data_IF_638289271297
#
_entry.id   IF_638289271297
#
_cell.length_a   1.000
_cell.length_b   1.000
_cell.length_c   1.000
_cell.angle_alpha   90.00
_cell.angle_beta   90.00
_cell.angle_gamma   90.00
#
_symmetry.space_group_name_H-M   'P 1'
#
loop_
_entity.id
_entity.type
_entity.pdbx_description
1 polymer ?
#
# COMPACT_ATOMS: atom_id res chain seq x y z
N UNK A 1 22.26 -33.14 96.07
CA UNK A 1 21.24 -34.48 95.50
C UNK A 1 20.16 -33.36 94.43
N UNK A 2 20.37 -34.42 93.18
CA UNK A 2 19.46 -34.36 92.37
C UNK A 2 19.99 -33.84 91.06
N UNK A 3 20.28 -35.07 89.99
CA UNK A 3 21.03 -34.93 89.17
C UNK A 3 20.08 -34.21 87.53
N UNK A 4 20.63 -33.82 86.81
CA UNK A 4 20.26 -33.77 85.30
C UNK A 4 20.94 -33.87 84.40
N UNK A 5 20.39 -35.11 83.52
CA UNK A 5 21.32 -35.84 82.48
C UNK A 5 20.59 -34.91 80.92
N UNK A 6 21.78 -34.28 80.26
CA UNK A 6 21.87 -34.31 78.99
C UNK A 6 20.25 -34.17 77.64
N UNK A 7 20.29 -33.43 77.00
CA UNK A 7 19.94 -33.51 75.79
C UNK A 7 20.56 -33.27 74.96
N UNK A 8 20.77 -33.89 74.19
CA UNK A 8 21.50 -33.68 73.09
C UNK A 8 20.55 -33.23 71.49
N UNK A 9 20.67 -31.92 70.88
CA UNK A 9 19.68 -31.13 70.28
C UNK A 9 20.78 -31.73 68.92
N UNK A 10 19.95 -32.07 67.74
CA UNK A 10 20.51 -32.73 66.57
C UNK A 10 20.24 -31.29 65.36
N UNK A 11 21.42 -31.00 64.73
CA UNK A 11 20.79 -30.12 63.74
C UNK A 11 20.62 -30.67 62.64
N UNK A 12 19.39 -30.34 62.28
CA UNK A 12 19.00 -30.99 61.27
C UNK A 12 19.38 -29.85 59.97
N UNK A 13 19.59 -30.42 58.97
CA UNK A 13 20.39 -30.04 57.81
C UNK A 13 19.17 -29.86 56.99
N UNK A 14 19.62 -28.18 56.74
CA UNK A 14 18.94 -27.23 55.33
C UNK A 14 19.67 -26.52 54.48
N UNK A 15 20.20 -27.64 54.19
CA UNK A 15 21.56 -27.13 52.79
C UNK A 15 21.08 -27.59 51.50
N UNK A 16 20.15 -28.07 50.97
CA UNK A 16 19.58 -28.40 49.86
C UNK A 16 18.23 -27.82 48.74
N UNK A 17 18.00 -26.97 49.79
CA UNK A 17 16.69 -26.10 49.12
C UNK A 17 17.77 -25.13 48.23
N UNK A 18 18.40 -24.47 48.28
CA UNK A 18 19.37 -23.36 47.93
C UNK A 18 19.83 -23.76 45.99
N UNK A 19 20.42 -24.85 46.03
CA UNK A 19 21.16 -24.89 44.70
C UNK A 19 20.28 -25.51 43.28
N UNK A 20 18.69 -25.84 43.57
CA UNK A 20 18.00 -26.05 42.55
C UNK A 20 17.68 -24.68 42.05
N UNK A 21 17.31 -23.20 42.87
CA UNK A 21 16.69 -22.92 42.39
C UNK A 21 17.87 -21.76 41.51
N UNK A 22 18.62 -21.69 41.92
CA UNK A 22 19.90 -20.69 40.91
C UNK A 22 19.70 -21.32 39.38
N UNK A 23 20.05 -22.39 38.94
CA UNK A 23 20.06 -23.35 37.89
C UNK A 23 18.93 -23.01 36.66
N UNK A 24 17.69 -23.39 37.56
CA UNK A 24 16.28 -22.57 36.96
C UNK A 24 15.96 -21.33 36.42
N UNK A 25 16.17 -20.56 37.37
CA UNK A 25 16.68 -18.84 37.03
C UNK A 25 17.02 -18.55 35.44
N UNK A 26 18.00 -19.47 35.74
CA UNK A 26 19.27 -19.09 34.78
C UNK A 26 19.07 -19.35 33.19
N UNK A 27 18.09 -20.61 33.65
CA UNK A 27 17.37 -21.02 32.02
C UNK A 27 16.59 -20.51 32.01
N UNK A 28 15.73 -19.87 32.53
CA UNK A 28 14.08 -18.99 32.52
C UNK A 28 14.21 -17.49 31.97
N UNK A 29 15.69 -17.08 32.57
CA UNK A 29 16.40 -15.60 31.39
C UNK A 29 16.88 -16.05 30.51
N UNK A 30 17.65 -17.29 30.02
CA UNK A 30 18.19 -17.57 28.50
C UNK A 30 16.85 -17.93 27.90
N UNK A 31 15.78 -18.37 28.46
CA UNK A 31 14.42 -18.58 27.48
C UNK A 31 14.07 -17.37 26.89
N UNK A 32 13.91 -16.04 27.45
CA UNK A 32 13.12 -14.78 27.41
C UNK A 32 14.59 -13.89 26.38
N UNK A 33 15.81 -14.01 26.38
CA UNK A 33 17.02 -14.03 25.38
C UNK A 33 16.62 -14.67 24.07
N UNK A 34 14.58 -14.60 23.41
CA UNK A 34 14.98 -14.75 22.16
C UNK A 34 15.52 -13.47 21.28
N UNK A 35 16.82 -13.35 20.80
CA UNK A 35 17.12 -12.57 20.00
C UNK A 35 16.11 -12.69 18.19
N UNK A 36 16.07 -11.21 18.67
CA UNK A 36 14.97 -11.28 17.21
C UNK A 36 15.97 -11.10 16.52
N UNK A 37 15.97 -12.37 15.58
CA UNK A 37 17.08 -12.36 14.21
C UNK A 37 16.07 -10.96 13.51
N UNK A 38 17.23 -10.47 13.06
CA UNK A 38 17.32 -9.43 11.86
C UNK A 38 17.92 -9.79 11.04
N UNK A 39 16.71 -9.75 9.64
CA UNK A 39 17.41 -9.62 8.50
C UNK A 39 17.64 -9.17 7.91
N UNK A 40 18.59 -9.23 6.71
CA UNK A 40 19.04 -7.88 6.15
C UNK A 40 18.07 -8.24 4.47
N UNK A 41 16.83 -7.14 4.05
CA UNK A 41 16.44 -6.79 2.87
C UNK A 41 17.12 -5.43 2.11
N UNK A 42 16.87 -5.98 0.69
CA UNK A 42 16.98 -5.07 -0.11
C UNK A 42 15.78 -4.17 -0.46
N UNK A 43 15.49 -2.84 -0.26
CA UNK A 43 14.84 -1.82 -0.64
C UNK A 43 14.47 -1.47 -2.08
N UNK A 44 13.68 -0.85 -2.40
CA UNK A 44 13.35 -0.84 -4.12
C UNK A 44 14.20 0.78 -4.37
N UNK A 45 14.60 0.95 -3.75
CA UNK A 45 16.01 2.06 -3.42
C UNK A 45 17.32 1.38 -3.80
N UNK A 46 17.23 0.38 -3.58
CA UNK A 46 18.80 -0.03 -3.33
C UNK A 46 19.41 0.12 -2.36
N UNK A 47 19.03 -0.11 -0.71
CA UNK A 47 19.43 0.12 0.41
C UNK A 47 19.03 -1.40 1.27
N UNK A 48 20.37 -1.36 2.08
CA UNK A 48 19.90 -2.84 2.94
C UNK A 48 19.64 -2.53 4.65
N UNK A 49 18.51 -2.89 4.87
CA UNK A 49 17.16 -2.45 5.73
C UNK A 49 17.49 -3.80 6.54
N UNK A 50 17.97 -3.83 7.64
CA UNK A 50 18.00 -4.76 9.08
C UNK A 50 16.54 -4.82 9.95
N UNK A 51 15.42 -6.16 9.24
CA UNK A 51 14.48 -5.95 9.79
C UNK A 51 14.37 -6.91 10.41
N UNK A 52 13.45 -7.00 12.25
CA UNK A 52 13.31 -7.86 12.77
C UNK A 52 12.19 -8.45 12.32
N UNK A 53 12.75 -9.93 12.29
CA UNK A 53 11.80 -11.44 11.74
C UNK A 53 11.28 -12.37 12.88
N UNK A 54 9.63 -12.13 12.66
CA UNK A 54 8.79 -11.06 12.09
C UNK A 54 8.92 -10.11 13.00
N UNK A 55 8.29 -8.63 11.85
CA UNK A 55 8.12 -7.29 12.46
C UNK A 55 6.46 -7.44 13.43
N UNK A 56 6.20 -6.79 14.03
CA UNK A 56 5.67 -7.30 15.23
C UNK A 56 4.16 -5.45 15.47
N UNK A 57 5.47 -4.54 14.96
CA UNK A 57 4.88 -2.93 15.03
C UNK A 57 5.09 -2.44 14.23
N UNK A 58 4.36 -2.22 12.64
CA UNK A 58 4.38 -1.84 11.80
C UNK A 58 4.08 -1.14 11.48
N UNK A 59 4.45 0.26 11.28
CA UNK A 59 3.91 2.29 10.56
C UNK A 59 3.98 2.09 9.39
N UNK A 60 2.81 1.90 8.76
CA UNK A 60 2.17 2.46 7.55
C UNK A 60 2.51 3.71 6.85
N UNK A 61 3.33 4.21 6.17
CA UNK A 61 3.16 5.50 5.63
C UNK A 61 2.86 5.96 4.07
N UNK A 62 1.99 5.13 3.76
CA UNK A 62 1.46 5.09 2.49
C UNK A 62 -0.49 4.43 2.72
N UNK A 63 -1.27 5.44 1.95
CA UNK A 63 -2.50 4.02 1.83
C UNK A 63 -2.52 2.59 1.37
N UNK A 64 -1.77 2.79 -0.23
CA UNK A 64 -1.51 1.70 -0.65
C UNK A 64 -0.64 0.69 -0.35
N UNK A 65 0.27 1.46 0.92
CA UNK A 65 0.98 0.10 1.84
C UNK A 65 -0.06 -0.20 2.82
N UNK A 66 -1.03 0.64 3.63
CA UNK A 66 -1.65 0.08 4.59
C UNK A 66 -2.77 -1.10 4.07
N UNK A 67 -3.07 -0.82 2.67
CA UNK A 67 -4.22 -1.50 2.00
C UNK A 67 -3.66 -3.36 1.69
N UNK A 68 -2.22 -2.85 1.02
CA UNK A 68 -1.70 -4.02 1.04
C UNK A 68 -1.51 -5.23 2.84
N UNK A 69 -0.74 -4.50 3.66
CA UNK A 69 -0.42 -4.90 4.86
C UNK A 69 -1.93 -5.89 5.63
N UNK A 70 -3.04 -4.87 5.37
CA UNK A 70 -4.35 -5.66 5.24
C UNK A 70 -4.69 -6.37 4.89
N UNK A 71 -4.47 -6.90 3.49
CA UNK A 71 -4.75 -7.49 2.68
C UNK A 71 -4.03 -8.53 2.49
N UNK A 72 -2.78 -8.78 3.64
CA UNK A 72 -1.46 -9.59 4.00
C UNK A 72 -1.86 -10.23 5.31
N UNK A 73 -3.18 -9.96 6.16
CA UNK A 73 -3.41 -10.30 7.35
C UNK A 73 -2.54 -9.76 8.32
N UNK A 74 -2.17 -8.30 8.20
CA UNK A 74 -1.31 -7.68 8.86
C UNK A 74 -1.75 -6.88 10.06
N UNK A 75 -3.36 -6.66 9.83
CA UNK A 75 -4.38 -5.64 10.72
C UNK A 75 -3.86 -5.53 12.52
N UNK A 76 -3.26 -6.57 13.23
CA UNK A 76 -2.89 -6.68 14.41
C UNK A 76 -1.57 -6.17 14.17
N UNK A 77 -0.68 -5.91 13.15
CA UNK A 77 0.92 -5.67 13.44
C UNK A 77 0.56 -3.81 13.20
N UNK A 78 -0.49 -3.91 12.48
CA UNK A 78 0.07 -2.20 11.87
C UNK A 78 -0.67 -1.37 12.86
N UNK A 79 0.57 -0.34 13.39
CA UNK A 79 0.88 -0.25 14.87
C UNK A 79 0.29 1.74 14.53
N UNK A 80 0.46 1.82 13.02
CA UNK A 80 -0.08 3.35 12.47
C UNK A 80 0.09 3.52 11.57
N UNK A 81 -1.04 4.32 10.69
CA UNK A 81 -1.27 4.90 9.10
C UNK A 81 -1.15 6.10 8.76
N UNK A 82 -1.32 6.58 7.83
CA UNK A 82 -1.61 8.05 7.64
C UNK A 82 -2.47 8.37 7.39
N UNK A 83 -3.55 9.74 7.48
CA UNK A 83 -4.73 9.98 7.77
C UNK A 83 -5.42 10.09 6.28
N UNK A 84 -5.00 9.87 5.34
CA UNK A 84 -5.31 8.92 4.11
C UNK A 84 -5.93 7.56 4.10
N UNK A 85 -5.38 7.30 5.11
CA UNK A 85 -5.48 5.61 5.00
C UNK A 85 -6.35 4.91 5.45
N UNK A 86 -8.03 5.32 4.84
CA UNK A 86 -9.14 4.78 5.27
C UNK A 86 -9.62 3.43 4.59
N UNK A 87 -9.12 2.55 4.05
CA UNK A 87 -9.32 1.21 3.57
C UNK A 87 -8.21 0.29 3.92
N UNK A 88 -8.65 -0.84 4.59
CA UNK A 88 -10.09 -1.27 4.24
C UNK A 88 -10.39 -0.20 6.18
N UNK A 89 -12.34 -0.06 6.20
CA UNK A 89 -12.66 0.75 7.43
C UNK A 89 -11.80 0.51 8.61
N UNK A 90 -11.59 -0.97 8.44
CA UNK A 90 -10.52 -1.18 10.21
C UNK A 90 -9.34 -0.64 10.38
N UNK A 91 -8.50 -0.05 8.92
CA UNK A 91 -7.76 1.09 9.22
C UNK A 91 -8.12 2.41 9.40
N UNK A 92 -9.45 2.49 9.67
CA UNK A 92 -9.61 4.30 9.91
C UNK A 92 -9.78 3.97 11.55
N UNK A 93 -9.69 2.73 12.60
CA UNK A 93 -9.38 2.93 13.82
C UNK A 93 -7.89 2.86 14.43
N UNK A 94 -6.90 3.23 13.42
CA UNK A 94 -5.67 3.02 13.51
C UNK A 94 -5.17 4.25 14.26
N UNK A 95 -4.12 4.26 14.66
CA UNK A 95 -3.49 5.30 15.01
C UNK A 95 -3.04 6.62 13.69
N UNK A 96 -3.21 8.01 13.71
CA UNK A 96 -2.38 8.37 12.61
C UNK A 96 -1.18 9.31 12.96
N UNK A 97 -0.53 9.09 11.72
CA UNK A 97 1.46 9.35 11.83
C UNK A 97 1.22 11.08 11.36
N UNK A 98 0.11 11.63 10.39
CA UNK A 98 0.40 12.70 9.32
C UNK A 98 -0.24 12.03 8.21
N UNK A 99 0.02 13.33 7.37
CA UNK A 99 -0.38 12.94 5.86
C UNK A 99 0.80 12.25 5.04
N UNK A 100 0.23 11.78 4.12
CA UNK A 100 0.94 11.30 3.31
C UNK A 100 2.73 11.34 2.80
N UNK A 101 2.13 13.19 2.75
CA UNK A 101 3.52 13.79 2.65
C UNK A 101 4.41 14.53 3.93
N UNK A 102 3.76 14.70 4.82
CA UNK A 102 3.78 15.77 6.18
C UNK A 102 3.77 14.19 7.18
N UNK A 103 4.65 13.66 7.46
CA UNK A 103 4.82 12.58 8.51
C UNK A 103 5.16 13.11 10.03
N UNK A 104 4.76 12.94 10.83
CA UNK A 104 5.49 13.09 12.00
C UNK A 104 6.26 12.22 12.66
N UNK A 105 7.62 12.60 13.05
CA UNK A 105 8.43 11.67 13.24
C UNK A 105 7.91 11.84 15.18
N UNK A 106 7.52 12.19 16.00
CA UNK A 106 7.51 12.28 17.12
C UNK A 106 6.37 11.68 16.92
N UNK A 107 4.96 11.34 16.18
CA UNK A 107 4.18 10.46 16.51
C UNK A 107 4.68 8.50 15.90
N UNK A 108 5.47 8.85 14.92
CA UNK A 108 5.74 7.37 14.64
C UNK A 108 6.71 7.14 15.42
N UNK A 109 8.07 7.44 16.13
CA UNK A 109 8.45 6.99 17.42
C UNK A 109 7.49 6.77 18.56
N UNK A 110 6.55 7.56 18.97
CA UNK A 110 5.40 7.40 20.08
C UNK A 110 4.74 6.16 19.89
N UNK A 111 4.57 5.62 18.60
CA UNK A 111 4.36 3.97 18.75
C UNK A 111 5.70 3.23 18.51
N UNK A 112 6.20 3.19 18.81
CA UNK A 112 7.72 2.66 18.77
C UNK A 112 7.98 1.00 17.96
N UNK A 113 7.67 1.66 16.91
CA UNK A 113 7.50 0.47 15.52
C UNK A 113 8.85 -0.61 15.69
N UNK A 114 8.86 -1.26 15.37
CA UNK A 114 9.93 -2.44 14.59
C UNK A 114 10.09 -2.65 13.30
N UNK A 115 9.37 -1.78 12.69
CA UNK A 115 9.14 -1.41 10.98
C UNK A 115 8.54 -0.14 10.68
N UNK A 116 8.76 0.54 10.00
CA UNK A 116 8.38 1.56 9.40
C UNK A 116 8.06 0.53 7.27
N UNK A 117 7.37 0.89 6.94
CA UNK A 117 6.94 1.00 5.18
C UNK A 117 7.06 2.12 4.93
N UNK A 118 7.44 2.99 4.37
CA UNK A 118 7.14 3.95 2.96
C UNK A 118 7.47 3.84 1.77
N UNK A 119 7.03 4.82 0.92
CA UNK A 119 7.03 5.01 -0.55
C UNK A 119 7.55 5.78 -1.12
N UNK A 120 8.93 6.14 -2.72
CA UNK A 120 9.75 6.74 -2.81
C UNK A 120 8.70 7.90 -3.68
N UNK A 121 7.40 7.07 -4.23
CA UNK A 121 6.51 8.43 -4.67
C UNK A 121 5.21 9.04 -3.88
N UNK A 122 6.18 9.97 -2.94
CA UNK A 122 5.44 10.82 -2.31
C UNK A 122 5.94 10.69 -0.92
N UNK A 123 6.36 9.74 -0.04
CA UNK A 123 7.13 10.12 1.09
C UNK A 123 8.55 11.22 0.62
N UNK A 124 8.56 12.33 1.73
CA UNK A 124 9.58 13.02 1.44
C UNK A 124 11.44 12.41 2.28
N UNK A 125 12.23 12.46 1.28
CA UNK A 125 13.41 11.80 1.35
C UNK A 125 14.09 12.10 2.57
N UNK A 126 13.84 13.30 3.05
CA UNK A 126 14.17 13.72 4.16
C UNK A 126 13.63 13.17 5.21
N UNK A 127 12.46 13.11 5.87
CA UNK A 127 11.46 12.24 6.73
C UNK A 127 12.43 11.16 6.55
N UNK A 128 12.27 10.03 5.53
CA UNK A 128 12.62 8.62 5.87
C UNK A 128 14.09 8.75 6.40
N UNK A 129 15.07 9.79 6.15
CA UNK A 129 16.43 10.05 6.98
C UNK A 129 16.06 10.51 8.39
N UNK A 130 15.36 11.07 8.65
CA UNK A 130 15.15 11.33 10.12
C UNK A 130 14.85 10.49 10.80
N UNK A 131 13.58 9.52 10.28
CA UNK A 131 13.37 7.48 10.92
C UNK A 131 14.39 7.11 10.97
N UNK A 132 15.11 6.81 10.14
CA UNK A 132 16.78 5.92 10.16
C UNK A 132 17.24 6.87 11.60
N UNK A 133 17.49 8.17 11.23
CA UNK A 133 18.42 8.60 12.35
C UNK A 133 18.51 8.49 13.61
N UNK A 134 17.39 8.52 14.28
CA UNK A 134 16.64 7.51 15.22
C UNK A 134 16.44 6.48 15.64
N UNK A 135 17.09 5.66 14.79
CA UNK A 135 17.14 3.98 14.60
C UNK A 135 16.41 2.76 14.28
N UNK A 136 14.87 3.74 13.52
CA UNK A 136 14.40 3.28 13.01
C UNK A 136 14.41 2.37 11.53
N UNK A 137 14.16 0.98 11.85
CA UNK A 137 14.50 0.45 10.11
C UNK A 137 13.23 1.01 9.18
N UNK A 138 13.31 1.38 7.97
CA UNK A 138 12.83 1.83 7.25
C UNK A 138 12.62 1.50 5.45
N UNK A 139 11.84 0.67 5.40
CA UNK A 139 11.36 -0.38 3.73
C UNK A 139 11.24 0.60 3.03
N UNK A 140 11.48 1.13 1.98
CA UNK A 140 10.87 1.56 0.76
C UNK A 140 10.67 1.24 -0.13
N UNK A 141 9.41 1.09 -0.81
CA UNK A 141 8.57 0.42 -1.85
C UNK A 141 8.32 1.36 -3.24
N UNK A 142 8.28 1.34 -4.61
CA UNK A 142 7.73 2.37 -5.66
C UNK A 142 7.04 1.33 -6.32
N UNK A 143 6.13 1.15 -6.56
CA UNK A 143 5.14 0.66 -7.53
C UNK A 143 5.02 1.80 -8.90
N UNK A 144 5.16 1.44 -9.71
CA UNK A 144 4.75 1.88 -10.50
C UNK A 144 3.56 1.38 -11.81
N UNK A 145 3.89 -0.09 -11.94
CA UNK A 145 2.83 -1.02 -12.17
C UNK A 145 2.42 -1.70 -12.00
N UNK A 146 1.54 -2.52 -12.66
CA UNK A 146 0.73 -3.75 -12.28
C UNK A 146 1.79 -5.12 -11.88
N UNK A 147 2.54 -5.23 -12.71
CA UNK A 147 4.25 -5.96 -12.02
C UNK A 147 5.06 -5.76 -10.76
N UNK A 148 5.14 -4.23 -10.65
CA UNK A 148 5.86 -3.52 -9.57
C UNK A 148 4.85 -4.04 -8.74
N UNK A 149 3.65 -3.65 -8.32
CA UNK A 149 2.82 -4.04 -7.44
C UNK A 149 2.72 -5.50 -7.43
N UNK A 150 2.85 -6.37 -7.82
CA UNK A 150 2.92 -7.56 -7.13
C UNK A 150 4.14 -8.02 -6.40
N UNK A 151 5.39 -7.67 -7.41
CA UNK A 151 6.42 -7.40 -6.64
C UNK A 151 6.75 -7.15 -5.29
N UNK A 152 6.16 -5.94 -5.31
CA UNK A 152 6.01 -4.64 -3.82
C UNK A 152 5.17 -5.60 -2.78
N UNK A 153 3.87 -6.38 -3.02
CA UNK A 153 3.11 -7.72 -2.20
C UNK A 153 3.99 -8.55 -1.61
N UNK A 154 4.82 -9.29 -2.66
CA UNK A 154 5.49 -10.35 -2.88
C UNK A 154 6.97 -9.97 -1.76
N UNK A 155 7.41 -8.68 -1.51
CA UNK A 155 8.30 -8.51 -0.98
C UNK A 155 7.88 -8.03 0.34
N UNK A 156 6.38 -7.00 0.51
CA UNK A 156 6.30 -7.12 1.98
C UNK A 156 5.58 -8.34 2.84
N UNK A 157 5.32 -9.37 1.68
CA UNK A 157 4.62 -10.78 2.02
C UNK A 157 5.94 -11.35 3.17
N UNK A 158 7.64 -11.61 2.07
CA UNK A 158 8.33 -12.35 2.63
C UNK A 158 9.47 -11.20 3.68
N UNK A 159 9.39 -9.83 4.01
CA UNK A 159 9.52 -9.25 5.37
C UNK A 159 8.59 -9.09 6.40
N UNK A 160 7.68 -9.64 6.22
CA UNK A 160 6.56 -9.98 7.66
C UNK A 160 6.04 -11.77 7.67
N UNK A 161 7.02 -12.64 6.95
CA UNK A 161 6.63 -13.63 7.52
C UNK A 161 4.89 -14.14 6.63
N UNK A 162 4.42 -13.31 5.49
CA UNK A 162 3.52 -13.96 4.72
C UNK A 162 3.60 -13.89 3.35
N UNK A 163 4.77 -14.86 2.98
CA UNK A 163 5.05 -15.31 1.61
C UNK A 163 3.91 -16.23 0.83
N UNK A 164 3.10 -16.98 1.56
CA UNK A 164 1.98 -17.90 1.40
C UNK A 164 1.08 -17.09 0.96
N UNK A 165 0.26 -15.78 1.89
CA UNK A 165 -0.91 -15.14 1.71
C UNK A 165 -0.16 -14.13 0.51
N UNK A 166 1.24 -13.66 -0.05
CA UNK A 166 1.18 -12.89 -0.68
C UNK A 166 1.04 -13.67 -2.08
N UNK A 167 1.33 -14.86 -2.16
CA UNK A 167 2.30 -15.76 -3.34
C UNK A 167 0.46 -15.81 -3.39
N UNK A 168 -0.67 -15.90 -2.68
CA UNK A 168 -2.18 -16.22 -2.93
C UNK A 168 -2.55 -14.91 -3.55
N UNK A 169 -2.23 -14.06 -2.81
CA UNK A 169 -2.81 -12.81 -3.92
C UNK A 169 -2.51 -11.91 -4.78
N UNK A 170 -1.29 -12.13 -5.08
CA UNK A 170 -0.79 -11.68 -6.31
C UNK A 170 -1.32 -12.94 -7.79
N UNK A 171 -1.71 -14.19 -7.52
CA UNK A 171 -2.58 -15.17 -8.18
C UNK A 171 -3.56 -14.50 -9.11
N UNK A 172 -4.08 -14.37 -7.27
CA UNK A 172 -5.44 -14.21 -7.52
C UNK A 172 -5.44 -12.28 -8.53
N UNK A 173 -4.52 -11.86 -8.53
CA UNK A 173 -4.94 -10.72 -9.15
C UNK A 173 -4.00 -10.59 -10.34
N UNK A 174 -3.00 -11.44 -10.82
CA UNK A 174 -3.18 -12.18 -11.81
C UNK A 174 -4.67 -12.93 -12.97
N UNK A 175 -5.05 -13.33 -11.91
CA UNK A 175 -6.09 -14.12 -12.64
C UNK A 175 -7.38 -13.19 -13.35
N UNK A 176 -7.38 -12.24 -12.63
CA UNK A 176 -8.77 -11.43 -12.86
C UNK A 176 -7.94 -10.29 -13.47
N UNK A 177 -6.66 -9.81 -13.96
CA UNK A 177 -6.16 -9.08 -15.07
C UNK A 177 -6.40 -10.17 -16.45
N UNK A 178 -5.88 -11.53 -15.89
CA UNK A 178 -5.82 -12.07 -17.52
C UNK A 178 -7.12 -12.52 -18.28
N UNK A 179 -8.26 -12.55 -17.28
CA UNK A 179 -9.82 -12.42 -17.56
C UNK A 179 -10.25 -11.00 -17.88
N UNK A 180 -10.34 -9.89 -17.72
CA UNK A 180 -10.08 -9.05 -17.94
C UNK A 180 -9.61 -9.27 -19.83
N UNK A 181 -8.44 -9.13 -19.73
CA UNK A 181 -7.41 -9.18 -21.16
C UNK A 181 -7.81 -10.64 -22.04
N UNK A 182 -8.57 -11.51 -21.76
CA UNK A 182 -9.01 -12.30 -22.53
C UNK A 182 -10.25 -11.43 -23.35
N UNK A 183 -11.57 -11.23 -22.28
CA UNK A 183 -12.80 -10.53 -22.74
C UNK A 183 -12.64 -9.64 -23.68
N UNK A 184 -11.59 -8.71 -23.77
CA UNK A 184 -11.58 -7.34 -24.20
C UNK A 184 -10.29 -7.70 -25.50
N UNK A 185 -10.14 -9.07 -25.72
CA UNK A 185 -8.93 -9.35 -26.82
C UNK A 185 -9.37 -8.38 -28.14
N UNK A 186 -10.67 -8.57 -28.34
CA UNK A 186 -10.97 -8.74 -30.11
C UNK A 186 -12.59 -7.42 -29.95
N UNK A 187 -12.42 -6.83 -29.10
CA UNK A 187 -12.98 -5.24 -29.04
C UNK A 187 -11.89 -4.32 -29.67
N UNK A 188 -12.85 -3.03 -30.23
CA UNK A 188 -12.16 -1.95 -30.45
C UNK A 188 -11.72 -1.28 -29.66
N UNK A 189 -10.79 -0.45 -29.80
CA UNK A 189 -9.78 0.43 -28.48
C UNK A 189 -10.00 1.97 -28.62
N UNK A 190 -11.30 2.06 -28.16
CA UNK A 190 -11.29 3.80 -27.99
C UNK A 190 -10.48 4.79 -27.30
N UNK A 191 -10.24 5.74 -27.79
CA UNK A 191 -8.93 7.00 -27.39
C UNK A 191 -9.95 7.24 -26.10
N UNK A 192 -8.98 7.31 -25.25
CA UNK A 192 -9.36 7.90 -23.73
C UNK A 192 -8.79 8.49 -23.02
N UNK A 193 -9.33 9.62 -22.36
CA UNK A 193 -8.59 10.93 -21.66
C UNK A 193 -8.76 10.70 -20.66
N UNK A 194 -7.97 10.42 -19.96
CA UNK A 194 -8.29 10.51 -18.36
C UNK A 194 -7.59 11.91 -17.61
N UNK A 195 -8.51 12.48 -16.83
CA UNK A 195 -8.52 13.75 -16.32
C UNK A 195 -8.28 13.49 -14.84
N UNK A 196 -6.66 13.49 -14.32
CA UNK A 196 -6.61 13.55 -12.35
C UNK A 196 -6.70 14.50 -12.48
N UNK A 197 -6.47 15.72 -12.34
CA UNK A 197 -6.31 16.98 -12.08
C UNK A 197 -7.06 18.33 -12.30
N UNK A 198 -7.86 18.76 -11.58
CA UNK A 198 -8.79 20.04 -12.31
C UNK A 198 -8.47 21.08 -12.48
N UNK A 199 -8.13 22.02 -11.65
CA UNK A 199 -7.05 23.34 -12.03
C UNK A 199 -5.87 22.71 -11.71
N UNK A 200 -5.04 22.90 -12.32
CA UNK A 200 -4.89 23.09 -13.74
C UNK A 200 -5.08 21.40 -14.37
N UNK A 201 -5.47 21.60 -15.25
CA UNK A 201 -6.03 20.01 -15.85
C UNK A 201 -4.50 19.64 -16.14
N UNK A 202 -4.63 18.05 -15.15
CA UNK A 202 -3.54 17.31 -15.53
C UNK A 202 -4.12 15.63 -15.59
N UNK A 203 -3.52 15.33 -16.79
CA UNK A 203 -3.50 13.96 -17.26
C UNK A 203 -2.59 13.00 -16.98
N UNK A 204 -2.46 11.83 -17.09
CA UNK A 204 -1.09 10.35 -17.08
C UNK A 204 -0.25 10.62 -18.76
N UNK A 205 0.33 10.58 -18.58
CA UNK A 205 1.62 10.24 -19.65
C UNK A 205 2.20 8.54 -19.29
N UNK A 206 2.97 8.73 -20.42
CA UNK A 206 4.11 7.33 -20.86
C UNK A 206 4.56 6.69 -18.93
N UNK A 207 4.86 5.28 -18.72
CA UNK A 207 5.39 5.30 -17.70
C UNK A 207 4.35 5.19 -16.40
N UNK A 208 3.26 6.10 -16.13
CA UNK A 208 2.29 5.71 -15.04
C UNK A 208 1.40 4.34 -15.12
N UNK A 209 0.68 4.06 -14.19
CA UNK A 209 0.42 2.86 -13.56
C UNK A 209 -0.97 3.26 -14.75
N UNK A 210 -1.41 4.73 -14.27
CA UNK A 210 -2.64 4.75 -15.50
C UNK A 210 -2.71 4.52 -16.65
N UNK A 211 -1.67 5.40 -16.88
CA UNK A 211 -1.15 4.56 -18.75
C UNK A 211 -1.77 3.06 -18.62
N UNK A 212 -0.88 2.16 -18.31
CA UNK A 212 -0.90 1.01 -18.09
C UNK A 212 -2.30 0.72 -17.58
N UNK A 213 -3.47 1.31 -16.76
CA UNK A 213 -4.73 0.66 -16.74
C UNK A 213 -5.57 1.23 -17.92
N UNK A 214 -5.49 1.96 -18.40
CA UNK A 214 -5.96 2.04 -20.03
C UNK A 214 -5.92 1.63 -20.87
N UNK A 215 -4.80 0.93 -21.05
CA UNK A 215 -4.04 -0.18 -22.10
C UNK A 215 -4.79 -1.16 -21.82
N UNK A 216 -4.78 -1.70 -20.63
CA UNK A 216 -5.14 -3.12 -19.81
C UNK A 216 -6.48 -3.32 -20.27
N UNK A 217 -7.59 -2.02 -19.95
CA UNK A 217 -9.07 -1.65 -19.93
C UNK A 217 -9.67 -2.03 -21.27
N UNK A 218 -8.36 -1.99 -22.24
CA UNK A 218 -9.00 -1.97 -23.79
C UNK A 218 -8.91 -0.67 -24.48
N UNK A 219 -8.21 0.07 -23.70
CA UNK A 219 -8.21 1.67 -24.63
C UNK A 219 -7.07 1.94 -25.01
N UNK A 220 -7.00 3.19 -25.86
CA UNK A 220 -5.78 4.03 -25.84
C UNK A 220 -5.70 5.44 -25.56
N UNK A 221 -4.71 5.42 -24.77
CA UNK A 221 -5.06 6.86 -24.00
C UNK A 221 -4.21 7.70 -25.26
N UNK A 222 -4.74 8.91 -25.03
CA UNK A 222 -4.30 10.27 -26.00
C UNK A 222 -3.16 10.95 -25.94
N UNK A 223 -2.55 10.64 -24.09
CA UNK A 223 -1.45 10.95 -23.67
C UNK A 223 -0.30 10.19 -23.79
N UNK A 224 -0.38 8.73 -23.72
CA UNK A 224 0.49 7.51 -23.58
C UNK A 224 1.34 7.74 -24.06
N UNK A 225 1.66 8.34 -25.21
CA UNK A 225 3.22 8.67 -25.83
C UNK A 225 4.28 9.90 -25.49
N UNK A 226 3.44 10.90 -24.36
CA UNK A 226 3.57 11.47 -24.06
C UNK A 226 4.94 11.11 -22.71
N UNK A 227 6.04 12.00 -22.99
CA UNK A 227 7.41 11.48 -22.23
C UNK A 227 6.79 11.87 -20.86
N UNK A 228 6.35 13.39 -20.37
CA UNK A 228 5.92 14.01 -19.06
C UNK A 228 5.12 12.32 -18.45
N UNK A 229 5.23 11.99 -16.88
CA UNK A 229 4.56 11.41 -16.61
C UNK A 229 2.91 11.64 -16.35
N UNK A 230 2.43 13.12 -15.62
CA UNK A 230 1.87 13.92 -15.27
C UNK A 230 1.90 15.06 -15.94
N UNK A 231 1.38 15.59 -17.14
CA UNK A 231 1.16 16.67 -17.99
C UNK A 231 0.25 17.04 -17.78
N UNK A 232 0.27 18.45 -17.87
CA UNK A 232 -0.90 19.48 -17.85
C UNK A 232 -1.25 20.08 -19.22
N UNK A 233 -2.76 19.79 -19.26
CA UNK A 233 -3.16 19.76 -21.07
C UNK A 233 -3.78 21.02 -20.78
N UNK A 234 -3.49 21.66 -22.16
CA UNK A 234 -5.00 23.00 -22.76
C UNK A 234 -5.96 22.12 -23.09
N UNK A 235 -7.21 22.72 -22.96
CA UNK A 235 -8.61 22.60 -23.72
C UNK A 235 -8.30 22.22 -25.18
N UNK A 236 -7.33 22.91 -25.95
CA UNK A 236 -7.57 23.02 -26.98
C UNK A 236 -6.51 21.88 -27.79
N UNK A 237 -5.59 21.36 -26.67
CA UNK A 237 -4.98 19.90 -27.25
C UNK A 237 -5.39 19.01 -26.99
N UNK A 238 -6.34 18.58 -25.92
CA UNK A 238 -7.77 17.97 -25.46
C UNK A 238 -8.55 17.78 -26.98
N UNK A 239 -9.12 18.71 -27.29
CA UNK A 239 -9.98 18.98 -28.61
C UNK A 239 -9.04 18.23 -29.82
N UNK A 240 -8.06 18.62 -30.03
CA UNK A 240 -7.02 18.32 -31.46
C UNK A 240 -7.00 16.79 -31.04
N UNK A 241 -6.98 16.04 -29.88
CA UNK A 241 -6.61 14.34 -29.89
C UNK A 241 -7.63 13.58 -29.60
N UNK A 242 -9.25 14.39 -29.98
CA UNK A 242 -10.37 13.79 -30.23
C UNK A 242 -10.64 13.08 -29.29
N UNK A 243 -10.54 12.41 -27.90
CA UNK A 243 -11.09 11.27 -27.18
C UNK A 243 -12.20 10.97 -27.60
N UNK A 244 -12.42 9.67 -27.49
CA UNK A 244 -13.94 9.02 -27.50
C UNK A 244 -14.64 9.16 -26.03
N UNK A 245 -13.40 9.07 -25.48
CA UNK A 245 -14.41 8.62 -23.41
C UNK A 245 -13.38 9.91 -23.10
N UNK A 246 -14.17 10.80 -22.05
CA UNK A 246 -13.34 11.19 -21.27
C UNK A 246 -13.79 10.42 -19.45
N UNK A 247 -12.65 10.08 -19.00
CA UNK A 247 -12.87 9.62 -17.58
C UNK A 247 -12.29 10.44 -16.86
N UNK A 248 -12.85 11.17 -15.27
CA UNK A 248 -12.14 11.90 -14.50
C UNK A 248 -11.87 10.92 -13.22
N UNK A 249 -10.64 10.95 -12.55
CA UNK A 249 -10.24 10.86 -11.14
C UNK A 249 -9.89 12.25 -10.87
N UNK A 250 -10.39 12.52 -9.18
CA UNK A 250 -9.50 13.53 -8.76
C UNK A 250 -8.94 12.63 -7.26
N UNK A 251 -7.60 13.22 -7.31
CA UNK A 251 -7.09 13.19 -5.91
C UNK A 251 -7.73 13.76 -4.74
N UNK A 252 -8.81 15.12 -4.65
CA UNK A 252 -9.16 15.41 -4.21
C UNK A 252 -10.69 15.00 -3.61
N UNK A 253 -10.20 14.24 -2.32
CA UNK A 253 -11.84 13.55 -1.83
C UNK A 253 -12.68 14.76 -1.31
N UNK A 254 -13.77 14.38 -1.66
CA UNK A 254 -14.79 15.93 -1.67
C UNK A 254 -14.95 16.51 -2.63
N UNK A 255 -14.35 16.73 -3.91
CA UNK A 255 -14.66 17.53 -5.07
C UNK A 255 -16.26 17.20 -5.90
N UNK A 256 -16.22 18.42 -6.14
CA UNK A 256 -17.96 18.45 -7.01
C UNK A 256 -17.03 18.00 -8.26
N UNK A 257 -17.58 16.42 -8.17
CA UNK A 257 -17.66 15.85 -9.58
C UNK A 257 -18.64 15.88 -10.56
N UNK A 258 -19.67 16.17 -10.09
CA UNK A 258 -20.51 16.28 -10.91
C UNK A 258 -20.69 17.68 -11.85
N UNK A 259 -20.42 18.89 -11.06
CA UNK A 259 -19.68 20.38 -11.62
C UNK A 259 -18.18 19.98 -12.69
N UNK A 260 -17.15 19.08 -12.41
CA UNK A 260 -16.53 18.61 -13.27
C UNK A 260 -17.08 18.37 -14.17
N UNK A 261 -17.57 16.96 -14.59
CA UNK A 261 -18.43 16.75 -15.93
C UNK A 261 -19.40 17.50 -16.87
N UNK A 262 -19.81 18.14 -15.81
CA UNK A 262 -20.68 19.62 -17.00
C UNK A 262 -20.18 20.51 -17.31
N UNK A 263 -18.73 20.57 -16.45
CA UNK A 263 -17.98 21.53 -17.36
C UNK A 263 -17.04 21.18 -18.56
N UNK A 264 -17.37 19.70 -18.76
CA UNK A 264 -17.39 19.48 -20.13
C UNK A 264 -18.27 19.65 -21.26
N UNK A 265 -19.42 19.87 -20.98
CA UNK A 265 -20.55 19.76 -21.26
C UNK A 265 -20.73 20.86 -22.43
N UNK A 266 -20.06 22.38 -22.44
CA UNK A 266 -19.53 23.50 -23.32
C UNK A 266 -18.62 22.92 -24.50
N UNK A 267 -17.80 21.68 -24.34
CA UNK A 267 -17.26 21.15 -25.55
C UNK A 267 -17.64 19.92 -26.78
N UNK A 268 -18.60 20.70 -27.44
CA UNK A 268 -18.97 19.29 -28.03
C UNK A 268 -18.23 19.05 -29.53
N UNK A 269 -17.55 19.88 -29.62
CA UNK A 269 -16.23 18.99 -30.66
C UNK A 269 -15.26 17.96 -30.33
N UNK A 270 -15.61 18.15 -28.58
CA UNK A 270 -15.11 16.50 -28.33
C UNK A 270 -16.24 15.33 -28.58
N UNK A 271 -15.69 14.63 -29.42
CA UNK A 271 -16.33 13.36 -29.66
C UNK A 271 -17.46 12.88 -27.79
N UNK A 272 -16.45 12.23 -27.31
CA UNK A 272 -16.70 11.57 -25.73
C UNK A 272 -17.75 13.25 -25.07
N UNK A 273 -17.62 14.28 -25.51
CA UNK A 273 -19.01 15.04 -24.77
C UNK A 273 -20.11 14.67 -25.75
N UNK A 274 -19.77 15.33 -27.48
CA UNK A 274 -21.54 15.12 -28.17
C UNK A 274 -21.65 13.62 -27.80
N UNK A 275 -21.32 12.29 -27.67
CA UNK A 275 -21.65 11.08 -27.04
C UNK A 275 -22.15 10.86 -25.93
N UNK A 276 -22.00 11.64 -24.84
CA UNK A 276 -22.53 11.78 -23.88
C UNK A 276 -21.60 10.66 -23.01
N UNK A 277 -20.72 10.33 -23.67
CA UNK A 277 -19.45 9.39 -22.74
C UNK A 277 -17.96 9.74 -22.24
N UNK A 278 -18.92 10.87 -20.79
CA UNK A 278 -17.69 11.59 -19.56
C UNK A 278 -18.18 10.97 -18.32
N UNK A 279 -17.63 9.95 -17.73
CA UNK A 279 -17.55 9.30 -16.48
C UNK A 279 -16.49 9.54 -15.48
N UNK A 280 -16.92 9.21 -14.61
CA UNK A 280 -16.21 9.39 -12.84
C UNK A 280 -15.97 8.08 -12.31
N UNK A 281 -14.45 8.15 -12.52
CA UNK A 281 -13.81 6.93 -11.07
C UNK A 281 -13.36 6.92 -10.05
N UNK A 282 -13.63 6.35 -9.07
CA UNK A 282 -13.32 6.41 -7.67
C UNK A 282 -11.31 6.60 -7.79
N UNK A 283 -11.29 7.62 -7.25
CA UNK A 283 -9.12 8.17 -7.37
C UNK A 283 -8.35 6.85 -6.26
N UNK A 284 -9.45 6.27 -5.28
CA UNK A 284 -8.24 5.53 -4.76
C UNK A 284 -8.50 4.21 -5.04
N UNK A 285 -9.37 3.92 -6.55
CA UNK A 285 -8.86 2.60 -7.20
C UNK A 285 -8.07 2.43 -7.98
N UNK A 286 -7.21 3.87 -8.85
CA UNK A 286 -6.64 3.82 -9.88
C UNK A 286 -5.48 4.37 -9.41
N UNK A 287 -5.54 5.53 -8.27
CA UNK A 287 -4.54 6.40 -7.82
C UNK A 287 -3.26 5.16 -7.05
N UNK A 288 -4.06 4.77 -5.90
CA UNK A 288 -2.95 4.08 -4.73
C UNK A 288 -2.71 2.15 -5.67
N UNK A 289 -1.32 2.43 -5.70
CA UNK A 289 -0.47 1.20 -6.21
C UNK A 289 -0.64 -0.11 -5.40
N UNK A 290 -1.88 -0.56 -5.19
CA UNK A 290 -2.23 -1.72 -3.96
C UNK A 290 -2.84 -2.76 -5.07
N UNK A 291 -3.19 -4.04 -4.02
CA UNK A 291 -4.02 -5.21 -4.55
C UNK A 291 -5.65 -4.55 -5.06
N UNK A 292 -6.27 -3.13 -4.35
CA UNK A 292 -7.12 -3.20 -5.15
C UNK A 292 -7.39 -2.19 -6.59
N UNK A 293 -5.61 -2.00 -6.93
CA UNK A 293 -5.69 -1.46 -8.62
C UNK A 293 -6.79 -2.35 -9.66
N UNK A 294 -6.89 -3.74 -9.03
CA UNK A 294 -7.86 -4.61 -10.05
C UNK A 294 -8.72 -4.46 -10.13
N UNK A 295 -9.60 -3.87 -8.94
CA UNK A 295 -10.99 -3.21 -9.08
C UNK A 295 -10.86 -2.13 -9.71
N UNK A 296 -10.13 -1.16 -9.77
CA UNK A 296 -10.15 -0.11 -10.82
C UNK A 296 -9.81 -0.58 -12.35
N UNK A 297 -8.99 -1.42 -12.74
CA UNK A 297 -8.76 -2.24 -14.29
C UNK A 297 -10.22 -2.43 -14.15
N UNK A 298 -11.03 -3.50 -13.62
CA UNK A 298 -12.41 -4.12 -13.76
C UNK A 298 -13.76 -2.94 -14.00
N UNK A 299 -13.28 -1.64 -13.34
CA UNK A 299 -13.57 -0.52 -13.56
C UNK A 299 -13.69 0.30 -14.26
N UNK A 300 -12.53 -0.06 -14.84
CA UNK A 300 -12.18 1.02 -16.17
C UNK A 300 -12.14 0.39 -17.26
N UNK A 301 -12.21 -0.96 -17.10
CA UNK A 301 -12.82 -1.79 -18.60
C UNK A 301 -14.46 -1.82 -18.80
N UNK A 302 -15.09 -1.83 -17.64
CA UNK A 302 -16.47 -1.39 -17.94
C UNK A 302 -17.04 -0.22 -18.58
N UNK A 303 -15.79 0.64 -18.02
CA UNK A 303 -16.38 2.41 -18.64
C UNK A 303 -15.96 2.17 -20.02
N UNK A 304 -15.01 1.90 -20.56
CA UNK A 304 -14.61 1.30 -21.58
C UNK A 304 -15.65 0.84 -22.71
N UNK A 305 -15.15 -0.27 -22.15
CA UNK A 305 -16.27 -1.36 -22.90
C UNK A 305 -17.69 -1.74 -22.32
N UNK A 306 -18.34 -0.87 -22.05
CA UNK A 306 -20.21 -1.23 -21.39
C UNK A 306 -20.68 -2.10 -22.46
N UNK A 307 -21.17 -3.30 -21.28
CA UNK A 307 -21.78 -4.41 -22.02
C UNK A 307 -20.94 -5.62 -22.64
N UNK A 308 -19.29 -5.93 -21.62
CA UNK A 308 -18.59 -6.71 -22.33
C UNK A 308 -19.01 -7.67 -21.29
N UNK A 309 -19.06 -8.95 -21.18
CA UNK A 309 -19.04 -9.60 -20.26
C UNK A 309 -18.26 -9.82 -19.30
N UNK A 310 -18.05 -9.15 -18.45
CA UNK A 310 -16.87 -8.71 -17.27
C UNK A 310 -17.47 -9.44 -16.08
N UNK A 311 -18.69 -10.61 -16.34
CA UNK A 311 -18.92 -10.86 -15.50
C UNK A 311 -18.90 -11.50 -14.06
N UNK A 312 -18.83 -10.86 -13.11
CA UNK A 312 -18.44 -11.66 -11.61
C UNK A 312 -18.61 -12.82 -11.34
N UNK A 313 -17.99 -13.61 -11.67
CA UNK A 313 -18.43 -14.96 -10.87
C UNK A 313 -18.10 -15.26 -9.24
#
# INVERSE_FOLDING_TARGET
MVNFQGMHFSADDHSTSKAVVFPILIVIIFLFLSKANAEVYIDKIGRQVDIPSPPRRIVSLAPSITETLFALGLDRQVAGVTMLSTCPEAARSKPRVGTFVNISLERVVGLNPDLVIGTADGNRKETVKQLEGVGLPVYVVNPVSLAEISDMILSIGRITDREDEATTLVRGLHKRARRIAVSLKWLKRPRVFLQIGINPVITAGRGTLHNELIHRAGGVNVYGETPFRYPRCSIEDIIAKTPDIIIVSSMRRGGDFPAVRDGWKKWDAIPAVRDDRIYIIDADLIDHASPRVIDGLEKMAEIIHPGSSLKRE
#
